data_IF_800374073047
#
_entry.id   IF_800374073047
#
_cell.length_a   1.000
_cell.length_b   1.000
_cell.length_c   1.000
_cell.angle_alpha   90.00
_cell.angle_beta   90.00
_cell.angle_gamma   90.00
#
_symmetry.space_group_name_H-M   'P 1'
#
loop_
_entity.id
_entity.type
_entity.pdbx_description
1 polymer ?
#
# COMPACT_ATOMS: atom_id res chain seq x y z
N UNK A 1 -11.59 67.35 26.81
CA UNK A 1 -11.13 66.28 27.28
C UNK A 1 -10.94 65.65 25.92
N UNK A 2 -9.90 65.10 26.18
CA UNK A 2 -9.55 64.07 24.60
C UNK A 2 -9.38 62.81 24.78
N UNK A 3 -9.85 62.11 23.97
CA UNK A 3 -9.22 60.76 24.17
C UNK A 3 -7.94 59.70 23.37
N UNK A 4 -7.76 59.57 24.32
CA UNK A 4 -5.96 58.60 23.40
C UNK A 4 -6.52 57.91 21.78
N UNK A 5 -5.54 58.07 21.18
CA UNK A 5 -5.48 57.20 19.79
C UNK A 5 -4.38 56.30 19.96
N UNK A 6 -5.08 55.56 20.06
CA UNK A 6 -4.90 53.54 20.08
C UNK A 6 -3.82 53.39 18.59
N UNK A 7 -3.13 53.39 18.67
CA UNK A 7 -2.15 53.10 17.29
C UNK A 7 -2.25 51.63 16.93
N UNK A 8 -1.98 51.65 15.47
CA UNK A 8 -1.71 50.02 14.85
C UNK A 8 -0.93 49.26 15.21
N UNK A 9 -1.30 48.15 15.30
CA UNK A 9 -1.26 46.65 15.09
C UNK A 9 -1.19 46.15 13.89
N UNK A 10 -0.34 45.04 13.89
CA UNK A 10 -0.56 44.51 12.44
C UNK A 10 -1.71 43.36 12.52
N UNK A 11 -2.38 43.31 11.31
CA UNK A 11 -3.72 42.40 11.00
C UNK A 11 -3.95 40.87 10.51
N UNK A 12 -2.48 40.41 10.82
CA UNK A 12 -2.63 38.99 11.01
C UNK A 12 -2.88 37.55 11.26
N UNK A 13 -3.31 38.17 12.46
CA UNK A 13 -3.93 36.94 14.15
C UNK A 13 -5.42 36.64 13.99
N UNK A 14 -5.90 36.03 12.34
CA UNK A 14 -6.74 35.39 12.88
C UNK A 14 -6.93 34.29 11.54
N UNK A 15 -7.33 33.04 11.82
CA UNK A 15 -7.04 31.56 11.08
C UNK A 15 -5.72 30.98 11.03
N UNK A 16 -5.21 30.34 11.82
CA UNK A 16 -6.12 28.93 12.22
C UNK A 16 -6.68 27.98 11.60
N UNK A 17 -5.48 27.27 11.29
CA UNK A 17 -5.16 26.13 11.35
C UNK A 17 -3.50 25.40 11.06
N UNK A 18 -2.96 25.09 12.30
CA UNK A 18 -1.90 24.59 11.65
C UNK A 18 -2.14 22.90 11.17
N UNK A 19 -2.07 22.65 9.74
CA UNK A 19 -1.30 21.70 9.65
C UNK A 19 0.22 21.33 8.83
N UNK A 20 1.35 21.11 9.93
CA UNK A 20 1.92 20.80 9.74
C UNK A 20 2.66 19.26 9.05
N UNK A 21 1.26 18.82 8.32
CA UNK A 21 2.04 17.77 7.35
C UNK A 21 3.33 18.28 7.17
N UNK A 22 4.71 17.21 6.67
CA UNK A 22 5.57 17.71 5.75
C UNK A 22 4.82 17.67 4.57
N UNK A 23 5.23 19.37 4.35
CA UNK A 23 4.87 19.52 2.96
C UNK A 23 6.21 18.95 1.93
N UNK A 24 6.18 17.73 1.19
CA UNK A 24 6.83 16.96 0.64
C UNK A 24 7.00 17.84 -0.93
N UNK A 25 7.78 18.51 -1.48
CA UNK A 25 8.05 18.32 -2.73
C UNK A 25 8.46 17.23 -3.70
N UNK A 26 8.14 16.97 -4.39
CA UNK A 26 8.16 16.19 -5.31
C UNK A 26 9.20 16.98 -6.65
N UNK A 27 10.27 16.89 -6.90
CA UNK A 27 10.74 17.29 -7.93
C UNK A 27 11.11 16.15 -8.84
N UNK A 28 10.83 16.48 -10.29
CA UNK A 28 11.13 15.87 -11.25
C UNK A 28 11.95 16.26 -12.48
N UNK A 29 13.26 15.22 -12.51
CA UNK A 29 14.27 16.24 -12.95
C UNK A 29 13.94 15.26 -14.80
N UNK A 30 13.05 15.38 -15.30
CA UNK A 30 13.04 14.52 -16.56
C UNK A 30 11.79 15.47 -17.15
N UNK A 31 12.88 15.80 -19.00
CA UNK A 31 11.82 16.61 -19.70
C UNK A 31 10.19 15.94 -20.60
N UNK A 32 10.87 14.40 -20.60
CA UNK A 32 9.58 13.66 -21.53
C UNK A 32 8.11 13.97 -19.69
N UNK A 33 9.03 13.52 -18.85
CA UNK A 33 7.32 13.87 -17.92
C UNK A 33 7.13 15.02 -17.24
N UNK A 34 7.95 16.43 -17.77
CA UNK A 34 7.55 17.35 -17.97
C UNK A 34 6.75 17.63 -18.94
N UNK A 35 7.38 17.41 -20.54
CA UNK A 35 6.46 17.66 -21.32
C UNK A 35 4.19 16.98 -21.41
N UNK A 36 4.87 15.86 -20.90
CA UNK A 36 3.38 14.99 -20.77
C UNK A 36 2.47 15.43 -19.56
N UNK A 37 3.26 16.34 -18.26
CA UNK A 37 2.24 16.85 -17.58
C UNK A 37 2.08 17.94 -18.07
N UNK A 38 2.70 18.81 -18.78
CA UNK A 38 1.90 19.85 -19.50
C UNK A 38 0.61 19.84 -20.62
N UNK A 39 1.06 18.37 -21.41
CA UNK A 39 0.04 18.21 -22.21
C UNK A 39 -0.95 17.82 -21.82
N UNK A 40 -1.09 16.89 -20.38
CA UNK A 40 -2.04 16.30 -19.97
C UNK A 40 -2.91 17.75 -19.26
N UNK A 41 -2.07 18.53 -18.38
CA UNK A 41 -2.72 19.61 -17.66
C UNK A 41 -3.42 20.13 -18.64
N UNK A 42 -3.11 20.89 -20.03
CA UNK A 42 -3.27 21.73 -20.71
C UNK A 42 -4.98 20.63 -20.96
N UNK A 43 -4.92 19.45 -21.61
CA UNK A 43 -5.94 18.92 -22.46
C UNK A 43 -7.30 18.83 -20.52
N UNK A 44 -6.86 18.26 -19.79
CA UNK A 44 -7.97 17.83 -18.53
C UNK A 44 -8.08 18.92 -18.25
N UNK A 45 -7.01 20.19 -18.10
CA UNK A 45 -7.48 21.54 -17.15
C UNK A 45 -7.43 21.42 -15.41
N UNK A 46 -6.76 19.87 -15.38
CA UNK A 46 -6.40 19.99 -14.20
C UNK A 46 -5.30 19.85 -13.68
N UNK A 47 -4.44 20.13 -12.34
CA UNK A 47 -3.61 20.48 -11.62
C UNK A 47 -2.37 19.39 -11.90
N UNK A 48 -1.20 19.53 -12.43
CA UNK A 48 -0.09 18.29 -12.15
C UNK A 48 0.32 18.09 -10.84
N UNK A 49 -0.41 18.08 -9.62
CA UNK A 49 -0.03 17.37 -8.18
C UNK A 49 -1.45 16.77 -8.28
N UNK A 50 -2.65 17.49 -8.69
CA UNK A 50 -3.42 16.28 -9.07
C UNK A 50 -3.90 14.94 -9.78
N UNK A 51 -3.09 15.55 -11.07
CA UNK A 51 -2.91 14.56 -12.09
C UNK A 51 -2.08 13.21 -11.29
N UNK A 52 -0.69 13.76 -10.63
CA UNK A 52 0.21 12.95 -10.18
C UNK A 52 -0.36 11.84 -9.33
N UNK A 53 -1.28 12.56 -7.91
CA UNK A 53 -2.25 11.81 -7.01
C UNK A 53 -2.87 10.79 -8.07
N UNK A 54 -3.66 11.07 -8.67
CA UNK A 54 -4.57 10.25 -9.07
C UNK A 54 -4.37 9.14 -9.85
N UNK A 55 -3.15 9.40 -10.33
CA UNK A 55 -2.46 8.27 -11.41
C UNK A 55 -1.57 7.35 -9.98
N UNK A 56 -0.56 8.58 -9.22
CA UNK A 56 -0.35 7.11 -8.24
C UNK A 56 -1.53 6.20 -7.60
N UNK A 57 -2.93 6.58 -7.45
CA UNK A 57 -4.08 6.29 -6.28
C UNK A 57 -4.27 5.05 -7.56
N UNK A 58 -4.57 5.01 -8.98
CA UNK A 58 -5.18 4.29 -9.45
C UNK A 58 -3.59 2.96 -9.58
N UNK A 59 -2.35 3.37 -9.80
CA UNK A 59 -1.45 2.31 -9.67
C UNK A 59 -1.45 1.62 -7.95
N UNK A 60 -1.52 2.17 -7.06
CA UNK A 60 -1.73 1.57 -5.90
C UNK A 60 -3.14 0.29 -6.25
N UNK A 61 -4.41 1.12 -6.75
CA UNK A 61 -5.12 0.12 -6.15
C UNK A 61 -5.20 -0.86 -7.26
N UNK A 62 -4.31 -0.66 -8.65
CA UNK A 62 -4.32 -1.78 -9.41
C UNK A 62 -3.28 -2.71 -8.82
N UNK A 63 -1.95 -2.28 -7.91
CA UNK A 63 -1.18 -3.82 -7.17
C UNK A 63 -2.01 -4.35 -6.08
N UNK A 64 -3.01 -3.01 -5.55
CA UNK A 64 -3.75 -3.66 -4.31
C UNK A 64 -4.98 -4.98 -5.08
N UNK A 65 -5.53 -4.89 -5.92
CA UNK A 65 -6.22 -5.68 -6.71
C UNK A 65 -5.53 -6.71 -7.12
N UNK A 66 -4.41 -6.44 -7.87
CA UNK A 66 -3.65 -7.82 -7.63
C UNK A 66 -3.06 -8.83 -6.34
N UNK A 67 -2.69 -7.87 -6.00
CA UNK A 67 -2.41 -8.77 -4.38
C UNK A 67 -3.66 -9.94 -3.42
N UNK A 68 -4.83 -8.93 -3.93
CA UNK A 68 -5.63 -9.42 -3.28
C UNK A 68 -6.26 -10.83 -4.16
N UNK A 69 -6.21 -10.32 -5.06
CA UNK A 69 -6.45 -12.02 -6.24
C UNK A 69 -5.76 -13.24 -5.75
N UNK A 70 -4.05 -12.69 -5.85
CA UNK A 70 -3.50 -13.79 -5.47
C UNK A 70 -3.56 -14.23 -4.17
N UNK A 71 -3.76 -13.56 -2.97
CA UNK A 71 -4.14 -14.26 -2.00
C UNK A 71 -5.67 -15.10 -1.86
N UNK A 72 -6.72 -14.77 -2.35
CA UNK A 72 -7.76 -15.37 -2.60
C UNK A 72 -7.52 -17.08 -3.23
N UNK A 73 -6.94 -16.78 -4.74
CA UNK A 73 -6.29 -17.87 -5.36
C UNK A 73 -5.57 -18.79 -4.77
N UNK A 74 -4.45 -18.03 -3.75
CA UNK A 74 -3.80 -18.93 -3.30
C UNK A 74 -4.25 -19.41 -1.62
N UNK A 75 -5.66 -19.06 -1.44
CA UNK A 75 -6.59 -20.19 -0.35
C UNK A 75 -7.46 -20.59 -0.49
N UNK A 76 -7.76 -20.42 -1.88
CA UNK A 76 -8.97 -21.37 -2.66
C UNK A 76 -8.06 -22.79 -3.07
N UNK A 77 -6.42 -22.29 -3.47
CA UNK A 77 -5.90 -23.26 -4.11
C UNK A 77 -5.43 -24.54 -2.39
N UNK A 78 -5.01 -23.79 -1.20
CA UNK A 78 -5.02 -24.15 -0.34
C UNK A 78 -6.41 -25.26 0.15
N UNK A 79 -7.55 -24.47 0.29
CA UNK A 79 -8.02 -25.33 1.37
C UNK A 79 -8.74 -26.72 -0.07
N UNK A 80 -8.61 -26.71 -1.90
CA UNK A 80 -9.05 -27.70 -2.49
C UNK A 80 -7.89 -28.82 -1.93
N UNK A 81 -6.63 -28.19 -1.67
CA UNK A 81 -4.87 -29.50 -1.52
C UNK A 81 -5.65 -30.43 -0.14
N UNK A 82 -6.00 -29.27 1.41
CA UNK A 82 -6.33 -30.25 2.27
C UNK A 82 -7.56 -30.68 2.34
N UNK A 83 -8.49 -30.96 1.25
CA UNK A 83 -10.11 -30.99 0.72
C UNK A 83 -9.54 -32.77 0.27
N UNK A 84 -8.47 -32.31 -0.69
CA UNK A 84 -7.84 -33.96 -1.69
C UNK A 84 -7.19 -34.49 -0.54
N UNK A 85 -6.49 -33.79 0.27
CA UNK A 85 -5.59 -34.69 1.33
C UNK A 85 -6.63 -35.38 2.29
N UNK A 86 -7.80 -34.77 2.77
CA UNK A 86 -8.44 -35.22 4.07
C UNK A 86 -8.84 -36.63 3.04
N UNK A 87 -9.58 -36.80 2.02
CA UNK A 87 -10.15 -37.75 1.53
C UNK A 87 -9.32 -39.08 1.23
N UNK A 88 -8.09 -38.73 1.28
CA UNK A 88 -7.57 -39.52 0.42
C UNK A 88 -7.14 -40.63 1.60
N UNK A 89 -7.08 -41.88 1.17
CA UNK A 89 -6.89 -43.85 2.18
C UNK A 89 -5.67 -43.22 2.62
N UNK A 90 -5.44 -43.63 3.88
CA UNK A 90 -4.24 -43.77 4.71
C UNK A 90 -3.58 -45.00 3.99
N UNK A 91 -2.47 -44.61 3.50
CA UNK A 91 -1.37 -45.97 2.76
C UNK A 91 -0.70 -46.22 3.64
N UNK A 92 -0.09 -46.15 4.75
CA UNK A 92 0.89 -46.27 6.00
C UNK A 92 -0.14 -46.12 7.15
N UNK A 93 -0.63 -47.15 7.91
CA UNK A 93 -1.39 -46.72 9.35
C UNK A 93 -0.49 -46.68 10.24
N UNK A 94 0.93 -47.37 10.32
CA UNK A 94 2.37 -47.37 11.63
C UNK A 94 2.14 -46.13 12.00
N UNK A 95 2.55 -45.92 13.51
CA UNK A 95 2.66 -44.34 14.05
C UNK A 95 3.43 -43.54 13.17
N UNK A 96 4.09 -42.92 13.30
CA UNK A 96 5.30 -42.24 12.86
C UNK A 96 6.63 -42.50 13.50
N UNK A 97 6.21 -42.89 14.84
CA UNK A 97 7.81 -42.98 15.07
C UNK A 97 8.40 -44.80 14.71
N UNK A 98 7.15 -45.43 14.35
CA UNK A 98 7.23 -46.61 13.34
C UNK A 98 8.06 -46.56 11.90
N UNK A 99 7.25 -45.29 11.28
CA UNK A 99 7.74 -44.62 10.16
C UNK A 99 9.03 -44.19 10.05
N UNK A 100 9.12 -43.80 10.84
CA UNK A 100 10.69 -43.33 11.28
C UNK A 100 12.06 -44.26 11.35
N UNK A 101 12.36 -44.36 9.95
CA UNK A 101 13.75 -45.23 10.56
C UNK A 101 15.05 -44.25 10.98
N UNK A 102 14.43 -43.40 11.84
CA UNK A 102 15.57 -42.88 12.89
C UNK A 102 15.58 -43.30 13.97
N UNK A 103 16.73 -43.26 15.37
CA UNK A 103 16.56 -43.15 16.46
C UNK A 103 16.33 -42.25 17.43
N UNK A 104 16.23 -42.08 18.53
CA UNK A 104 16.26 -41.09 19.44
C UNK A 104 17.16 -39.77 19.07
N UNK A 105 18.03 -40.45 18.56
CA UNK A 105 19.17 -39.31 18.40
C UNK A 105 19.14 -38.91 16.67
N UNK A 106 18.49 -39.39 16.11
CA UNK A 106 17.99 -39.04 14.77
C UNK A 106 19.27 -39.90 13.88
N UNK A 107 19.22 -40.58 14.21
CA UNK A 107 20.78 -41.59 12.94
C UNK A 107 20.08 -42.29 12.24
N UNK A 108 20.28 -43.10 11.12
CA UNK A 108 19.52 -44.27 10.56
C UNK A 108 19.94 -45.51 11.55
N UNK A 109 18.67 -45.83 11.09
CA UNK A 109 18.68 -47.50 11.96
C UNK A 109 18.39 -48.56 10.36
#
# INVERSE_FOLDING_TARGET
MRRPRYHRGPDWIRRGVCNARRAMSITIENAEVEALLADLTETTRRTAPDLLLDLLRREQARMSGEAERRIAEGLAADEAMRRRWHASPVVDPRPIEQILAYDENGLPV
#
